data_IF_568976719444
#
_entry.id   IF_568976719444
#
_cell.length_a   1.000
_cell.length_b   1.000
_cell.length_c   1.000
_cell.angle_alpha   90.00
_cell.angle_beta   90.00
_cell.angle_gamma   90.00
#
_symmetry.space_group_name_H-M   'P 1'
#
loop_
_entity.id
_entity.type
_entity.pdbx_description
1 polymer ?
#
# COMPACT_ATOMS: atom_id res chain seq x y z
N UNK A 1 -31.88 -17.04 0.25
CA UNK A 1 -31.71 -17.57 0.74
C UNK A 1 -30.42 -18.63 0.42
N UNK A 2 -29.15 -17.69 0.64
CA UNK A 2 -28.30 -17.07 1.70
C UNK A 2 -27.77 -16.26 1.59
N UNK A 3 -27.39 -15.10 1.63
CA UNK A 3 -26.91 -13.94 1.64
C UNK A 3 -25.70 -14.03 2.60
N UNK A 4 -24.86 -14.65 2.79
CA UNK A 4 -23.74 -15.32 3.96
C UNK A 4 -22.25 -14.79 2.92
N UNK A 5 -21.98 -14.76 2.01
CA UNK A 5 -20.53 -14.47 1.67
C UNK A 5 -20.43 -13.59 0.38
N UNK A 6 -20.33 -11.86 0.13
CA UNK A 6 -19.16 -11.49 -0.35
C UNK A 6 -17.99 -10.61 0.26
N UNK A 7 -17.14 -10.79 0.59
CA UNK A 7 -16.16 -10.33 0.77
C UNK A 7 -15.68 -9.26 0.08
N UNK A 8 -16.00 -8.57 -0.27
CA UNK A 8 -15.70 -7.07 -0.64
C UNK A 8 -14.54 -7.33 -1.71
N UNK A 9 -14.87 -7.96 -3.17
CA UNK A 9 -13.91 -8.26 -4.16
C UNK A 9 -12.15 -7.87 -3.55
N UNK A 10 -11.31 -8.57 -3.10
CA UNK A 10 -10.02 -8.20 -2.91
C UNK A 10 -9.46 -7.37 -4.44
N UNK A 11 -9.25 -6.66 -4.63
CA UNK A 11 -8.62 -5.89 -6.58
C UNK A 11 -6.95 -5.76 -5.75
N UNK A 12 -6.64 -6.42 -7.20
CA UNK A 12 -4.74 -6.30 -7.32
C UNK A 12 -4.51 -4.83 -6.60
N UNK A 13 -4.67 -3.47 -6.75
CA UNK A 13 -4.24 -2.30 -6.20
C UNK A 13 -4.85 -2.34 -4.70
N UNK A 14 -5.98 -2.93 -4.14
CA UNK A 14 -6.04 -3.16 -2.66
C UNK A 14 -5.17 -4.14 -1.88
N UNK A 15 -4.23 -5.19 -2.79
CA UNK A 15 -3.62 -5.90 -1.84
C UNK A 15 -2.09 -5.01 -2.54
N UNK A 16 -1.83 -3.84 -3.18
CA UNK A 16 -0.57 -3.39 -3.00
C UNK A 16 -0.70 -2.10 -2.15
N UNK A 17 -1.67 -1.77 -2.09
CA UNK A 17 -1.71 -0.17 -1.11
C UNK A 17 -1.26 -1.08 0.41
N UNK A 18 -1.84 -2.46 1.13
CA UNK A 18 -1.70 -2.90 2.13
C UNK A 18 -0.43 -3.77 2.07
N UNK A 19 0.24 -4.18 1.20
CA UNK A 19 1.80 -4.43 1.06
C UNK A 19 2.70 -3.52 1.17
N UNK A 20 2.14 -2.01 0.21
CA UNK A 20 3.23 -1.06 0.14
C UNK A 20 3.60 0.02 1.75
N UNK A 21 1.98 -0.19 2.42
CA UNK A 21 1.49 0.37 3.92
C UNK A 21 2.61 -0.43 4.57
N UNK A 22 2.50 -1.77 4.84
CA UNK A 22 3.61 -2.65 5.39
C UNK A 22 5.19 -2.64 4.95
N UNK A 23 5.31 -2.61 4.14
CA UNK A 23 7.17 -1.72 3.44
C UNK A 23 7.31 -0.85 4.31
N UNK A 24 6.64 0.60 3.93
CA UNK A 24 6.56 1.53 4.08
C UNK A 24 7.39 1.42 6.16
N UNK A 25 6.32 0.74 6.81
CA UNK A 25 6.21 0.75 8.15
C UNK A 25 7.40 -0.33 8.84
N UNK A 26 7.96 -0.82 7.89
CA UNK A 26 9.11 -1.67 8.02
C UNK A 26 10.40 -1.13 7.74
N UNK A 27 10.30 -0.64 6.71
CA UNK A 27 11.61 0.08 6.46
C UNK A 27 11.43 1.54 7.06
N UNK A 28 10.62 2.38 7.99
CA UNK A 28 10.96 3.32 9.13
C UNK A 28 11.11 2.58 10.23
N UNK A 29 10.89 1.23 10.55
CA UNK A 29 11.44 0.32 12.03
C UNK A 29 12.75 0.18 11.70
N UNK A 30 13.19 -0.15 10.48
CA UNK A 30 15.00 -0.44 9.85
C UNK A 30 15.51 1.08 10.23
N UNK A 31 14.91 2.07 10.06
CA UNK A 31 15.44 3.58 9.89
C UNK A 31 15.74 4.01 11.19
N UNK A 32 14.79 3.84 12.30
CA UNK A 32 14.76 3.95 13.81
C UNK A 32 16.23 2.89 14.71
N UNK A 33 16.54 2.13 13.78
CA UNK A 33 17.44 0.93 14.11
C UNK A 33 18.90 1.31 13.92
N UNK A 34 18.90 2.30 12.79
CA UNK A 34 19.95 1.64 11.87
C UNK A 34 21.08 2.64 13.00
N UNK A 35 21.92 1.72 12.89
CA UNK A 35 23.31 2.07 13.74
C UNK A 35 23.75 3.33 12.95
N UNK A 36 24.13 3.65 11.68
CA UNK A 36 24.87 4.94 10.94
C UNK A 36 23.64 6.08 10.48
N UNK A 37 23.48 7.35 10.51
CA UNK A 37 22.36 8.06 9.51
C UNK A 37 22.46 7.58 8.42
N UNK A 38 23.65 7.48 7.70
CA UNK A 38 23.38 7.38 6.31
C UNK A 38 22.88 6.05 5.63
N UNK A 39 22.40 4.71 6.42
CA UNK A 39 21.40 4.00 6.55
C UNK A 39 20.48 4.17 6.84
N UNK A 40 20.01 4.85 7.76
CA UNK A 40 18.30 5.81 8.42
C UNK A 40 18.15 6.44 6.91
N UNK A 41 19.01 7.25 6.59
CA UNK A 41 18.60 8.27 5.33
C UNK A 41 18.29 7.11 4.31
N UNK A 42 18.88 6.20 3.87
CA UNK A 42 18.43 4.99 2.81
C UNK A 42 17.39 4.54 2.97
N UNK A 43 16.74 3.75 4.41
CA UNK A 43 15.67 3.39 4.62
C UNK A 43 14.58 4.66 4.15
N UNK A 44 14.82 5.73 5.20
CA UNK A 44 14.11 6.51 4.93
C UNK A 44 13.60 6.75 3.61
N UNK A 45 14.18 7.40 2.22
CA UNK A 45 13.46 7.20 1.32
C UNK A 45 13.14 6.26 0.59
N UNK A 46 13.49 5.27 1.06
CA UNK A 46 12.95 3.65 0.62
C UNK A 46 11.16 3.87 1.32
N UNK A 47 11.11 3.70 2.50
CA UNK A 47 9.81 4.02 3.06
C UNK A 47 8.67 5.14 2.24
N UNK A 48 9.66 7.04 1.94
CA UNK A 48 8.81 7.82 1.17
C UNK A 48 8.65 7.42 -0.14
N UNK A 49 9.33 6.19 -1.02
CA UNK A 49 8.84 5.50 -2.11
C UNK A 49 8.00 4.39 -2.15
N UNK A 50 7.62 3.93 -0.97
CA UNK A 50 6.83 2.74 -0.43
C UNK A 50 5.20 3.35 -0.26
N UNK A 51 5.39 4.40 0.06
CA UNK A 51 3.73 5.24 0.56
C UNK A 51 3.64 5.88 -0.85
N UNK A 52 4.35 6.33 -1.45
CA UNK A 52 4.08 7.18 -3.12
C UNK A 52 3.82 5.98 -3.75
N UNK A 53 3.94 4.72 -3.42
CA UNK A 53 3.48 3.21 -4.26
C UNK A 53 1.95 3.38 -3.98
N UNK A 54 1.97 3.39 -2.56
CA UNK A 54 0.58 3.07 -1.93
C UNK A 54 -0.22 4.01 -2.28
N UNK A 55 -0.07 5.47 -2.50
CA UNK A 55 -0.99 6.07 -2.99
C UNK A 55 -1.34 6.22 -4.56
N UNK A 56 -0.12 5.60 -5.23
CA UNK A 56 -0.76 5.28 -6.79
C UNK A 56 -1.23 4.11 -6.76
N UNK A 57 -1.63 3.37 -6.04
CA UNK A 57 -2.43 1.99 -5.84
C UNK A 57 -4.28 2.40 -5.57
N UNK A 58 -4.07 3.05 -4.51
CA UNK A 58 -5.11 4.28 -3.94
C UNK A 58 -5.88 4.86 -4.63
N UNK A 59 -4.86 5.71 -5.83
CA UNK A 59 -6.02 6.27 -6.86
C UNK A 59 -6.23 5.63 -7.85
N UNK A 60 -5.72 4.24 -8.35
CA UNK A 60 -6.08 3.38 -9.50
C UNK A 60 -7.62 2.74 -8.88
N UNK A 61 -7.37 1.92 -7.47
CA UNK A 61 -8.48 1.94 -6.79
C UNK A 61 -9.44 2.57 -7.12
N UNK A 62 -9.57 4.04 -6.29
CA UNK A 62 -10.46 4.79 -6.32
C UNK A 62 -10.75 5.34 -7.88
N UNK A 63 -10.33 5.25 -8.57
CA UNK A 63 -10.59 4.98 -10.23
C UNK A 63 -11.35 3.74 -10.92
N UNK A 64 -10.74 2.90 -10.30
CA UNK A 64 -12.22 1.29 -11.05
C UNK A 64 -13.16 1.40 -9.77
N UNK A 65 -13.38 2.21 -8.55
CA UNK A 65 -14.65 2.63 -8.30
C UNK A 65 -15.42 3.65 -8.94
N UNK A 66 -14.96 3.94 -10.24
CA UNK A 66 -15.93 5.28 -10.52
C UNK A 66 -16.22 4.93 -12.18
N UNK A 67 -15.50 3.91 -12.31
CA UNK A 67 -15.64 2.59 -14.10
C UNK A 67 -16.95 2.52 -13.74
N UNK A 68 -17.72 2.65 -15.12
CA UNK A 68 -18.98 2.03 -15.42
C UNK A 68 -19.13 0.64 -15.33
N UNK A 69 -19.99 -0.22 -13.87
CA UNK A 69 -20.59 -1.08 -13.80
C UNK A 69 -20.68 -1.81 -14.83
N UNK A 70 -20.07 -3.03 -15.30
CA UNK A 70 -20.79 -3.83 -16.71
C UNK A 70 -22.01 -4.62 -16.35
N UNK A 71 -23.27 -3.66 -17.02
CA UNK A 71 -24.15 -4.31 -17.15
C UNK A 71 -24.76 -6.10 -17.18
#
# INVERSE_FOLDING_TARGET
MTDETDPKRVTLDGQLVKHWDREAARLDDLAGRAMFKWIARGYARKADRARALAEAARARETARGRGPEPA
#
